data_IF_804015414111
#
_entry.id   IF_804015414111
#
_cell.length_a   1.000
_cell.length_b   1.000
_cell.length_c   1.000
_cell.angle_alpha   90.00
_cell.angle_beta   90.00
_cell.angle_gamma   90.00
#
_symmetry.space_group_name_H-M   'P 1'
#
loop_
_entity.id
_entity.type
_entity.pdbx_description
1 polymer ?
#
# COMPACT_ATOMS: atom_id res chain seq x y z
N UNK A 1 -91.95 43.90 -3.76
CA UNK A 1 -92.31 44.19 -5.25
C UNK A 1 -91.40 44.36 -5.74
N UNK A 2 -91.15 43.61 -7.03
CA UNK A 2 -90.04 43.31 -8.29
C UNK A 2 -88.46 43.78 -7.73
N UNK A 3 -87.43 42.76 -7.84
CA UNK A 3 -86.17 41.82 -8.35
C UNK A 3 -85.46 42.85 -8.91
N UNK A 4 -84.06 43.12 -8.63
CA UNK A 4 -82.57 43.62 -8.86
C UNK A 4 -81.81 42.22 -8.85
N UNK A 5 -81.53 41.64 -9.69
CA UNK A 5 -80.07 40.61 -10.11
C UNK A 5 -79.10 41.21 -10.26
N UNK A 6 -78.47 41.12 -9.40
CA UNK A 6 -76.69 41.28 -9.46
C UNK A 6 -75.85 39.91 -9.20
N UNK A 7 -75.92 39.68 -10.47
CA UNK A 7 -74.71 38.53 -10.75
C UNK A 7 -73.65 38.98 -10.32
N UNK A 8 -72.92 38.60 -9.25
CA UNK A 8 -71.38 38.40 -8.63
C UNK A 8 -70.27 36.87 -9.74
N UNK A 9 -70.36 37.46 -10.83
CA UNK A 9 -69.34 37.06 -11.19
C UNK A 9 -67.91 36.45 -10.14
N UNK A 10 -67.60 35.70 -9.86
CA UNK A 10 -66.41 34.89 -9.27
C UNK A 10 -65.52 34.43 -10.09
N UNK A 11 -64.61 35.39 -10.12
CA UNK A 11 -63.59 35.21 -11.06
C UNK A 11 -62.42 33.92 -10.37
N UNK A 12 -62.84 33.00 -10.55
CA UNK A 12 -61.16 31.89 -10.11
C UNK A 12 -60.68 32.23 -10.92
N UNK A 13 -59.45 32.63 -10.25
CA UNK A 13 -58.34 32.45 -10.55
C UNK A 13 -57.42 31.50 -10.48
N UNK A 14 -57.53 30.79 -10.87
CA UNK A 14 -56.58 29.52 -11.61
C UNK A 14 -55.30 30.18 -11.63
N UNK A 15 -54.53 29.69 -10.35
CA UNK A 15 -53.12 29.65 -10.23
C UNK A 15 -52.83 28.29 -10.60
N UNK A 16 -52.43 28.25 -11.76
CA UNK A 16 -51.71 26.72 -12.12
C UNK A 16 -50.26 26.66 -11.21
N UNK A 17 -49.98 25.98 -10.10
CA UNK A 17 -48.86 25.78 -9.70
C UNK A 17 -47.99 25.15 -10.91
N UNK A 18 -47.55 25.86 -11.71
CA UNK A 18 -46.27 25.33 -12.44
C UNK A 18 -45.67 23.98 -11.87
N UNK A 19 -45.67 22.63 -11.67
CA UNK A 19 -44.91 22.08 -10.92
C UNK A 19 -43.77 21.87 -11.92
N UNK A 20 -42.41 22.53 -11.46
CA UNK A 20 -41.36 22.35 -11.61
C UNK A 20 -40.79 21.10 -12.07
N UNK A 21 -40.79 21.34 -12.88
CA UNK A 21 -40.47 19.99 -14.10
C UNK A 21 -39.50 19.18 -12.73
N UNK A 22 -39.15 17.71 -12.52
CA UNK A 22 -37.60 17.18 -11.82
C UNK A 22 -36.81 17.25 -12.43
N UNK A 23 -35.61 18.03 -11.74
CA UNK A 23 -34.38 18.36 -12.73
C UNK A 23 -33.67 16.88 -12.84
N UNK A 24 -33.68 17.18 -14.75
CA UNK A 24 -32.61 16.07 -15.36
C UNK A 24 -31.42 15.80 -14.71
N UNK A 25 -30.54 14.84 -14.98
CA UNK A 25 -28.93 14.66 -14.98
C UNK A 25 -28.60 15.52 -15.49
N UNK A 26 -28.54 16.11 -17.32
CA UNK A 26 -28.08 16.76 -17.71
C UNK A 26 -28.63 18.67 -17.26
N UNK A 27 -29.58 18.67 -16.42
CA UNK A 27 -29.40 20.26 -15.40
C UNK A 27 -28.72 20.06 -14.33
N UNK A 28 -29.06 19.25 -13.62
CA UNK A 28 -27.83 18.90 -12.51
C UNK A 28 -26.23 18.94 -12.83
N UNK A 29 -26.07 18.55 -13.70
CA UNK A 29 -24.64 18.60 -14.31
C UNK A 29 -24.32 20.06 -14.45
N UNK A 30 -24.92 20.38 -15.31
CA UNK A 30 -24.65 21.69 -16.19
C UNK A 30 -24.86 22.67 -14.96
N UNK A 31 -25.40 22.80 -13.97
CA UNK A 31 -25.54 23.43 -12.79
C UNK A 31 -24.23 23.59 -12.10
N UNK A 32 -24.01 21.87 -11.64
CA UNK A 32 -22.75 21.73 -11.03
C UNK A 32 -21.44 22.50 -11.99
N UNK A 33 -21.24 22.13 -13.28
CA UNK A 33 -20.08 22.77 -13.81
C UNK A 33 -20.31 24.01 -13.64
N UNK A 34 -21.02 24.97 -14.01
CA UNK A 34 -21.19 26.32 -13.19
C UNK A 34 -20.56 26.65 -11.79
N UNK A 35 -21.08 26.42 -10.96
CA UNK A 35 -20.66 26.31 -9.45
C UNK A 35 -19.21 25.75 -9.31
N UNK A 36 -18.54 24.99 -9.80
CA UNK A 36 -17.05 24.32 -10.01
C UNK A 36 -16.20 25.14 -10.38
N UNK A 37 -14.87 25.24 -9.79
CA UNK A 37 -13.77 25.46 -10.96
C UNK A 37 -13.15 24.33 -11.52
N UNK A 38 -12.95 24.35 -12.63
CA UNK A 38 -12.33 23.25 -13.70
C UNK A 38 -10.42 23.81 -14.00
N UNK A 39 -9.98 22.50 -13.68
CA UNK A 39 -8.57 22.75 -14.09
C UNK A 39 -8.11 21.66 -15.25
N UNK A 40 -7.50 21.94 -16.06
CA UNK A 40 -6.56 21.18 -16.80
C UNK A 40 -5.64 19.93 -16.26
N UNK A 41 -5.11 19.15 -17.34
CA UNK A 41 -4.29 18.31 -16.61
C UNK A 41 -2.58 19.26 -16.13
N UNK A 42 -2.23 20.07 -17.03
CA UNK A 42 -0.99 20.57 -17.01
C UNK A 42 -1.35 22.13 -15.74
N UNK A 43 -2.34 22.08 -15.21
CA UNK A 43 -2.77 22.69 -14.02
C UNK A 43 -2.88 22.13 -12.87
N UNK A 44 -3.10 20.88 -13.05
CA UNK A 44 -3.26 19.82 -11.87
C UNK A 44 -2.16 19.16 -11.74
N UNK A 45 -1.25 18.96 -12.67
CA UNK A 45 0.29 18.86 -12.68
C UNK A 45 1.31 19.67 -12.15
N UNK A 46 1.00 21.34 -12.28
CA UNK A 46 1.34 22.20 -11.53
C UNK A 46 0.98 22.54 -9.89
N UNK A 47 -0.29 22.00 -10.20
CA UNK A 47 -0.87 22.19 -8.47
C UNK A 47 0.05 21.13 -7.66
N UNK A 48 -0.23 20.40 -7.82
CA UNK A 48 0.64 19.26 -7.45
C UNK A 48 1.95 19.43 -7.02
N UNK A 49 2.61 20.32 -8.09
CA UNK A 49 4.40 20.88 -7.32
C UNK A 49 4.35 21.74 -6.80
N UNK A 50 3.01 22.81 -6.64
CA UNK A 50 3.34 23.52 -5.64
C UNK A 50 2.87 23.51 -4.61
N UNK A 51 1.47 22.48 -5.12
CA UNK A 51 0.80 22.54 -3.38
C UNK A 51 0.56 20.73 -3.13
N UNK A 52 2.13 20.14 -2.55
CA UNK A 52 2.05 18.59 -2.40
C UNK A 52 0.97 18.45 -1.73
N UNK A 53 0.44 19.09 -0.61
CA UNK A 53 -0.34 18.58 0.07
C UNK A 53 -1.45 18.50 -0.90
N UNK A 54 -2.16 18.83 -2.26
CA UNK A 54 -3.14 18.56 -2.78
C UNK A 54 -3.54 17.45 -2.48
N UNK A 55 -4.76 17.26 -2.38
CA UNK A 55 -5.58 15.70 -1.92
C UNK A 55 -6.28 15.57 -3.87
N UNK A 56 -5.85 14.64 -4.11
CA UNK A 56 -6.22 13.94 -5.47
C UNK A 56 -7.29 13.15 -5.39
N UNK A 57 -8.93 12.97 -5.30
CA UNK A 57 -9.95 12.12 -5.11
C UNK A 57 -10.62 11.58 -6.56
N UNK A 58 -10.23 10.35 -6.56
CA UNK A 58 -10.54 9.16 -7.51
C UNK A 58 -12.30 9.11 -7.41
N UNK A 59 -13.29 9.29 -8.15
CA UNK A 59 -14.67 8.92 -7.31
C UNK A 59 -15.22 8.31 -8.55
N UNK A 60 -14.32 7.23 -9.42
CA UNK A 60 -14.37 5.79 -9.85
C UNK A 60 -14.98 4.87 -8.94
N UNK A 61 -16.01 4.03 -9.82
CA UNK A 61 -15.94 2.78 -8.63
C UNK A 61 -14.53 1.74 -8.46
N UNK A 62 -14.63 1.43 -7.16
CA UNK A 62 -13.50 0.42 -6.87
C UNK A 62 -12.98 -1.06 -8.07
N UNK A 63 -13.99 -0.97 -8.86
CA UNK A 63 -13.97 -2.18 -9.68
C UNK A 63 -13.07 -1.46 -11.32
N UNK A 64 -13.75 -0.19 -11.46
CA UNK A 64 -12.75 0.62 -12.17
C UNK A 64 -11.37 1.36 -12.16
N UNK A 65 -11.59 1.28 -10.98
CA UNK A 65 -9.63 2.10 -10.28
C UNK A 65 -9.01 0.14 -10.53
N UNK A 66 -9.50 -0.81 -9.70
CA UNK A 66 -8.81 -2.45 -10.17
C UNK A 66 -8.47 -2.76 -11.33
N UNK A 67 -9.57 -2.43 -12.59
CA UNK A 67 -9.04 -2.75 -13.87
C UNK A 67 -8.39 -1.93 -14.82
N UNK A 68 -8.29 -0.56 -14.45
CA UNK A 68 -7.71 0.51 -15.00
C UNK A 68 -6.78 1.23 -14.99
N UNK A 69 -6.36 1.48 -13.13
CA UNK A 69 -5.52 2.09 -12.50
C UNK A 69 -5.87 3.44 -12.12
N UNK A 70 -5.20 4.15 -11.54
CA UNK A 70 -5.37 5.77 -11.32
C UNK A 70 -4.38 6.22 -11.93
N UNK A 71 -4.61 7.95 -11.99
CA UNK A 71 -3.37 8.51 -11.77
C UNK A 71 -2.35 8.59 -11.38
N UNK A 72 -1.19 8.96 -11.92
CA UNK A 72 -0.11 8.33 -11.42
C UNK A 72 0.66 9.95 -10.00
N UNK A 73 -0.35 9.97 -9.68
CA UNK A 73 -0.56 11.44 -8.61
C UNK A 73 -0.20 10.78 -7.24
N UNK A 74 0.47 10.79 -6.24
CA UNK A 74 1.05 10.65 -5.03
C UNK A 74 -0.41 10.58 -4.13
N UNK A 75 -0.83 11.81 -4.36
CA UNK A 75 -1.97 12.20 -3.10
C UNK A 75 -3.29 11.75 -4.04
N UNK A 76 -3.14 10.64 -4.91
CA UNK A 76 -4.53 10.15 -4.89
C UNK A 76 -5.34 9.25 -4.22
N UNK A 77 -6.41 9.08 -3.51
CA UNK A 77 -7.32 8.68 -3.09
C UNK A 77 -8.92 8.35 -3.96
N UNK A 78 -9.08 6.92 -4.02
CA UNK A 78 -10.73 6.23 -4.63
C UNK A 78 -11.63 6.50 -3.57
N UNK A 79 -12.66 7.24 -3.23
CA UNK A 79 -13.59 7.35 -2.74
C UNK A 79 -14.42 7.46 -3.99
N UNK A 80 -15.07 6.23 -3.99
CA UNK A 80 -16.52 6.28 -4.96
C UNK A 80 -17.71 7.70 -4.81
N UNK A 81 -17.84 7.75 -6.03
CA UNK A 81 -19.04 8.85 -5.68
C UNK A 81 -19.97 8.48 -4.88
N UNK A 82 -20.89 7.47 -4.42
CA UNK A 82 -21.76 6.97 -3.84
C UNK A 82 -21.37 7.24 -2.37
N UNK A 83 -19.96 7.10 -1.90
CA UNK A 83 -19.57 7.58 -0.69
C UNK A 83 -18.78 8.34 -0.28
N UNK A 84 -18.58 9.59 -1.04
CA UNK A 84 -18.03 10.78 -0.52
C UNK A 84 -18.06 11.49 0.41
N UNK A 85 -19.87 11.71 1.05
CA UNK A 85 -20.28 12.16 1.96
C UNK A 85 -19.54 11.92 3.16
N UNK A 86 -19.41 10.03 3.33
CA UNK A 86 -19.16 9.40 4.54
C UNK A 86 -17.62 9.44 4.90
N UNK A 87 -16.92 9.43 3.96
CA UNK A 87 -15.81 8.99 3.85
C UNK A 87 -14.60 10.13 3.68
N UNK A 88 -14.73 11.01 3.32
CA UNK A 88 -13.72 11.93 2.85
C UNK A 88 -13.42 12.82 3.91
N UNK A 89 -14.22 12.85 5.34
CA UNK A 89 -13.71 13.37 5.95
C UNK A 89 -12.29 12.34 7.36
N UNK A 90 -12.48 11.29 7.10
CA UNK A 90 -11.52 10.41 7.39
C UNK A 90 -10.47 10.67 6.46
N UNK A 91 -10.47 11.16 5.24
CA UNK A 91 -8.86 11.40 4.26
C UNK A 91 -8.27 12.63 4.43
N UNK A 92 -9.90 14.10 4.31
CA UNK A 92 -9.03 15.24 4.42
C UNK A 92 -9.58 15.67 5.40
N UNK A 93 -9.35 15.45 6.67
CA UNK A 93 -9.59 16.83 7.99
C UNK A 93 -10.01 18.02 7.90
N UNK A 94 -8.84 18.80 7.04
CA UNK A 94 -9.13 20.50 7.47
C UNK A 94 -9.99 20.99 5.71
N UNK A 95 -10.76 21.44 6.19
CA UNK A 95 -11.50 22.10 4.77
C UNK A 95 -11.08 22.95 4.34
N UNK A 96 -9.91 23.01 4.24
CA UNK A 96 -8.79 24.05 3.82
C UNK A 96 -7.96 23.57 2.84
N UNK A 97 -8.17 22.34 2.68
CA UNK A 97 -7.06 21.57 2.18
C UNK A 97 -7.41 21.48 0.76
N UNK A 98 -6.40 21.78 -0.59
CA UNK A 98 -6.81 22.34 -1.76
C UNK A 98 -6.99 20.27 -1.84
N UNK A 99 -7.96 20.53 -2.83
CA UNK A 99 -8.93 19.29 -3.53
C UNK A 99 -9.17 18.97 -4.74
N UNK A 100 -8.54 18.11 -4.95
CA UNK A 100 -8.70 18.15 -7.02
C UNK A 100 -9.32 16.77 -6.99
N UNK A 101 -11.12 16.96 -7.97
CA UNK A 101 -11.74 15.47 -7.68
C UNK A 101 -11.70 15.36 -9.53
N UNK A 102 -11.66 13.85 -9.83
CA UNK A 102 -11.93 13.46 -11.22
C UNK A 102 -12.80 12.40 -11.26
N UNK A 103 -13.08 11.77 -12.35
CA UNK A 103 -13.44 10.59 -12.54
C UNK A 103 -13.06 10.00 -14.13
N UNK A 104 -13.85 8.78 -14.84
CA UNK A 104 -13.31 8.51 -15.84
C UNK A 104 -13.36 9.54 -17.38
N UNK A 105 -13.99 10.63 -17.35
CA UNK A 105 -14.82 10.88 -18.44
C UNK A 105 -15.41 12.36 -17.93
N UNK A 106 -15.54 13.09 -16.74
CA UNK A 106 -16.03 14.32 -16.54
C UNK A 106 -17.23 14.44 -15.96
N UNK A 107 -17.97 12.87 -16.30
CA UNK A 107 -19.84 12.56 -15.87
C UNK A 107 -19.96 13.10 -14.45
N UNK A 108 -18.92 12.40 -13.64
CA UNK A 108 -19.22 11.83 -12.15
C UNK A 108 -18.41 13.34 -11.24
N UNK A 109 -17.40 13.59 -11.63
CA UNK A 109 -16.54 14.42 -10.96
C UNK A 109 -17.15 16.03 -10.22
N UNK A 110 -17.78 16.48 -11.60
CA UNK A 110 -18.02 17.91 -11.30
C UNK A 110 -19.62 17.95 -10.15
N UNK A 111 -20.40 17.21 -10.02
CA UNK A 111 -21.11 16.48 -8.90
C UNK A 111 -20.72 16.56 -7.38
N UNK A 112 -19.65 15.23 -8.02
CA UNK A 112 -18.64 15.39 -6.16
C UNK A 112 -18.04 16.57 -5.78
N UNK A 113 -17.28 17.49 -6.79
CA UNK A 113 -16.52 18.27 -6.43
C UNK A 113 -17.82 19.52 -5.85
N UNK A 114 -18.73 20.13 -6.49
CA UNK A 114 -19.64 20.76 -5.86
C UNK A 114 -20.63 20.07 -4.58
N UNK A 115 -20.62 18.69 -4.59
CA UNK A 115 -21.03 18.16 -2.62
C UNK A 115 -19.82 18.07 -1.77
N UNK A 116 -18.60 18.35 -2.21
CA UNK A 116 -17.39 18.68 -1.01
C UNK A 116 -17.68 20.23 -0.98
N UNK A 117 -18.15 20.90 -1.93
CA UNK A 117 -17.82 22.70 -1.37
C UNK A 117 -19.24 22.88 -0.50
N UNK A 118 -20.22 22.00 -1.06
CA UNK A 118 -21.68 22.51 0.08
C UNK A 118 -21.35 21.67 1.52
N UNK A 119 -20.68 20.62 1.50
CA UNK A 119 -19.74 20.15 2.56
C UNK A 119 -19.30 20.93 3.64
N UNK A 120 -18.62 21.92 2.83
CA UNK A 120 -18.23 23.44 3.05
C UNK A 120 -16.18 23.22 2.73
N UNK A 121 -15.81 22.21 2.73
CA UNK A 121 -14.46 22.04 1.57
C UNK A 121 -14.37 23.38 0.91
N UNK A 122 -13.16 24.24 1.17
CA UNK A 122 -13.20 25.89 0.40
C UNK A 122 -12.29 25.92 -0.29
N UNK A 123 -11.50 24.77 -0.82
CA UNK A 123 -10.06 24.98 -2.14
C UNK A 123 -10.86 23.23 -2.35
N UNK A 124 -11.43 23.48 -3.38
CA UNK A 124 -12.04 22.50 -4.61
C UNK A 124 -12.44 22.79 -5.77
N UNK A 125 -11.37 22.24 -6.81
CA UNK A 125 -11.45 21.93 -7.97
C UNK A 125 -11.56 20.46 -8.82
N UNK A 126 -12.01 20.64 -10.03
CA UNK A 126 -12.40 18.95 -10.80
C UNK A 126 -11.33 19.60 -11.83
N UNK A 127 -11.10 18.32 -12.16
CA UNK A 127 -9.87 18.10 -13.13
C UNK A 127 -11.15 17.31 -14.12
N UNK A 128 -11.00 18.22 -15.66
CA UNK A 128 -12.17 18.15 -16.58
C UNK A 128 -11.64 16.95 -17.43
N UNK A 129 -10.33 16.62 -17.69
CA UNK A 129 -10.09 15.74 -18.60
C UNK A 129 -10.52 14.34 -18.32
N UNK A 130 -10.00 14.00 -16.77
CA UNK A 130 -10.80 12.74 -16.22
C UNK A 130 -9.58 11.99 -16.74
N UNK A 131 -9.41 10.59 -16.49
CA UNK A 131 -8.60 9.30 -16.49
C UNK A 131 -8.19 9.30 -18.14
N UNK A 132 -9.26 8.92 -18.81
CA UNK A 132 -9.18 8.25 -19.75
C UNK A 132 -8.20 9.67 -20.95
N UNK A 133 -8.20 10.90 -21.19
CA UNK A 133 -7.45 11.84 -21.11
C UNK A 133 -6.25 12.04 -20.53
N UNK A 134 -5.75 11.89 -19.29
CA UNK A 134 -4.85 11.23 -18.86
C UNK A 134 -3.70 10.53 -19.45
N UNK A 135 -4.67 9.39 -19.45
CA UNK A 135 -3.53 8.09 -20.65
C UNK A 135 -3.08 8.48 -22.07
N UNK A 136 -4.03 9.52 -22.63
CA UNK A 136 -4.23 9.52 -23.89
C UNK A 136 -2.73 10.64 -24.11
N UNK A 137 -2.80 11.61 -22.67
CA UNK A 137 -1.26 12.26 -22.86
C UNK A 137 -0.33 11.83 -22.50
N UNK A 138 -0.42 10.47 -22.48
CA UNK A 138 0.65 9.87 -21.90
C UNK A 138 1.52 10.03 -20.66
N UNK A 139 0.55 10.64 -19.55
CA UNK A 139 0.88 11.06 -18.07
C UNK A 139 1.52 9.71 -17.43
N UNK A 140 2.00 9.90 -16.52
CA UNK A 140 2.18 8.90 -15.07
C UNK A 140 1.11 8.29 -14.58
N UNK A 141 0.62 6.98 -14.83
CA UNK A 141 -0.57 6.18 -14.44
C UNK A 141 0.06 4.99 -13.29
N UNK A 142 -0.78 5.10 -11.60
CA UNK A 142 -0.52 3.74 -11.42
C UNK A 142 -1.45 2.92 -12.02
N UNK A 143 -0.85 1.88 -13.14
CA UNK A 143 -1.48 0.89 -14.10
C UNK A 143 -2.04 -0.29 -12.91
N UNK A 144 -2.92 -0.64 -12.76
CA UNK A 144 -3.57 -2.14 -12.28
C UNK A 144 -3.16 -2.80 -13.32
N UNK A 145 -1.55 -3.71 -12.74
CA UNK A 145 -1.60 -4.71 -13.19
C UNK A 145 -2.03 -5.49 -12.53
N UNK A 146 -2.85 -5.68 -11.78
CA UNK A 146 -3.35 -6.33 -10.80
C UNK A 146 -4.46 -7.80 -11.92
N UNK A 147 -3.94 -8.82 -11.92
CA UNK A 147 -4.84 -9.82 -12.24
C UNK A 147 -6.08 -10.32 -11.05
N UNK A 148 -6.94 -9.16 -11.61
CA UNK A 148 -7.85 -9.67 -11.07
C UNK A 148 -8.72 -10.61 -10.78
N UNK A 149 -8.44 -11.89 -11.16
CA UNK A 149 -8.51 -13.16 -11.02
C UNK A 149 -7.36 -13.98 -10.40
N UNK A 150 -6.77 -13.35 -9.73
CA UNK A 150 -5.53 -13.76 -9.07
C UNK A 150 -5.68 -13.44 -7.96
N UNK A 151 -5.52 -14.38 -6.68
CA UNK A 151 -5.73 -13.64 -5.07
C UNK A 151 -3.75 -13.08 -4.91
N UNK A 152 -2.87 -13.30 -5.68
CA UNK A 152 -1.48 -12.31 -5.85
C UNK A 152 -1.74 -11.29 -6.37
N UNK A 153 -2.48 -10.70 -7.20
CA UNK A 153 -2.90 -9.68 -8.37
C UNK A 153 -1.68 -9.15 -8.94
N UNK A 154 -0.41 -9.44 -8.76
CA UNK A 154 0.90 -9.52 -9.99
C UNK A 154 1.44 -10.94 -9.44
N UNK A 155 1.18 -11.76 -10.90
CA UNK A 155 1.57 -12.86 -11.16
C UNK A 155 3.18 -13.04 -10.46
N UNK A 156 3.58 -14.13 -10.07
CA UNK A 156 5.18 -14.29 -10.46
C UNK A 156 5.93 -13.85 -11.96
N UNK A 157 6.80 -12.70 -11.90
CA UNK A 157 7.44 -12.61 -13.10
C UNK A 157 9.01 -13.21 -12.92
N UNK A 158 9.33 -13.58 -14.03
CA UNK A 158 10.88 -14.04 -14.17
C UNK A 158 11.91 -12.64 -13.61
N UNK A 159 12.70 -12.67 -12.76
CA UNK A 159 13.83 -11.98 -12.23
C UNK A 159 14.91 -12.22 -12.75
N UNK A 160 15.74 -13.19 -12.54
CA UNK A 160 16.59 -14.24 -13.46
C UNK A 160 16.76 -15.57 -13.81
N UNK A 161 17.40 -16.10 -14.26
CA UNK A 161 17.14 -17.35 -14.39
C UNK A 161 16.94 -18.54 -13.30
N UNK A 162 15.98 -19.04 -13.09
CA UNK A 162 15.14 -19.80 -12.03
C UNK A 162 15.06 -19.06 -11.01
N UNK A 163 14.72 -17.81 -10.71
CA UNK A 163 13.87 -16.92 -9.92
C UNK A 163 12.84 -15.86 -10.33
N UNK A 164 11.79 -16.37 -9.51
CA UNK A 164 10.63 -15.23 -9.44
C UNK A 164 9.93 -14.73 -8.82
N UNK A 165 9.47 -13.80 -8.83
CA UNK A 165 8.94 -12.77 -7.48
C UNK A 165 7.67 -12.55 -8.00
N UNK A 166 6.57 -12.26 -7.66
CA UNK A 166 4.91 -11.90 -7.43
C UNK A 166 5.05 -10.39 -6.34
N UNK A 167 5.36 -9.62 -7.09
CA UNK A 167 5.25 -7.80 -6.49
C UNK A 167 3.95 -8.12 -5.78
N UNK A 168 4.31 -7.21 -4.31
CA UNK A 168 3.24 -7.52 -3.84
C UNK A 168 2.87 -5.73 -4.06
N UNK A 169 1.48 -5.34 -3.09
CA UNK A 169 0.80 -4.09 -3.50
C UNK A 169 1.87 -3.05 -2.42
N UNK A 170 2.10 -1.85 -2.86
CA UNK A 170 2.87 -1.19 -2.41
C UNK A 170 1.92 -0.47 -1.08
N UNK A 171 1.41 -0.94 -0.51
CA UNK A 171 0.28 -0.26 0.65
C UNK A 171 0.15 -1.36 1.66
N UNK A 172 -0.57 -0.67 2.94
CA UNK A 172 -1.00 -1.64 3.87
C UNK A 172 -1.49 -2.70 3.64
N UNK A 173 -1.28 -4.41 4.17
CA UNK A 173 -2.74 -5.40 3.89
C UNK A 173 -3.95 -4.78 4.18
N UNK A 174 -4.63 -5.21 3.09
CA UNK A 174 -6.02 -4.65 3.16
C UNK A 174 -7.02 -6.05 2.39
N UNK A 175 -8.27 -6.38 2.47
CA UNK A 175 -9.17 -6.96 2.16
C UNK A 175 -8.99 -7.18 0.47
N UNK A 176 -8.70 -5.69 -0.06
CA UNK A 176 -8.62 -5.63 -1.42
C UNK A 176 -7.30 -6.20 -2.01
N UNK A 177 -6.69 -5.92 -1.34
CA UNK A 177 -5.09 -6.57 -1.79
C UNK A 177 -4.89 -8.02 -1.47
N UNK A 178 -5.99 -8.98 -0.33
CA UNK A 178 -5.66 -10.20 -0.46
C UNK A 178 -4.53 -10.30 0.70
N UNK A 179 -4.14 -9.10 1.61
CA UNK A 179 -2.93 -9.22 2.31
C UNK A 179 -1.55 -9.36 1.76
N UNK A 180 -1.36 -9.68 0.25
CA UNK A 180 -0.25 -9.39 -0.47
C UNK A 180 0.32 -8.10 -0.80
N UNK A 181 0.99 -7.57 0.51
CA UNK A 181 1.61 -6.33 0.26
C UNK A 181 3.48 -6.17 -0.02
N UNK A 182 3.67 -7.57 1.00
CA UNK A 182 5.40 -7.72 0.40
C UNK A 182 5.59 -8.90 -0.77
N UNK A 183 6.98 -9.16 -1.25
CA UNK A 183 7.21 -9.51 -2.25
C UNK A 183 7.08 -10.87 -2.41
N UNK A 184 6.68 -12.32 -2.80
CA UNK A 184 6.61 -13.66 -2.62
C UNK A 184 7.63 -13.86 -3.68
N UNK A 185 8.58 -14.73 -3.14
CA UNK A 185 9.46 -14.97 -4.07
C UNK A 185 9.75 -17.02 -4.38
N UNK A 186 9.84 -17.77 -5.02
CA UNK A 186 10.34 -18.89 -5.54
C UNK A 186 12.02 -18.68 -6.11
N UNK A 187 12.55 -19.70 -5.81
CA UNK A 187 13.95 -20.34 -6.67
C UNK A 187 13.59 -21.60 -7.45
N UNK A 188 13.78 -22.16 -8.45
CA UNK A 188 13.87 -23.51 -8.79
C UNK A 188 15.50 -23.84 -8.98
N UNK A 189 15.52 -24.47 -8.12
CA UNK A 189 16.40 -25.31 -8.09
C UNK A 189 16.63 -26.44 -8.62
N UNK A 190 17.86 -27.48 -9.14
CA UNK A 190 17.52 -28.93 -10.03
C UNK A 190 16.90 -29.91 -9.40
N UNK A 191 16.31 -30.30 -8.05
CA UNK A 191 15.59 -31.33 -7.89
C UNK A 191 14.27 -30.36 -6.45
N UNK A 192 14.17 -29.40 -6.38
CA UNK A 192 13.27 -28.79 -4.80
C UNK A 192 13.18 -26.72 -5.90
N UNK A 193 11.49 -26.75 -5.27
CA UNK A 193 11.73 -25.19 -4.72
C UNK A 193 11.49 -24.90 -3.86
N UNK A 194 11.84 -23.84 -3.53
CA UNK A 194 11.85 -22.73 -2.52
C UNK A 194 11.67 -21.67 -2.36
N UNK A 195 10.25 -21.36 -1.80
CA UNK A 195 9.67 -20.09 -1.62
C UNK A 195 10.28 -19.19 -0.22
N UNK A 196 10.12 -18.08 -0.70
CA UNK A 196 10.87 -17.01 0.47
C UNK A 196 9.36 -15.97 0.45
N UNK A 197 9.35 -15.91 1.59
CA UNK A 197 7.77 -15.87 1.83
C UNK A 197 6.35 -16.85 2.10
N UNK A 198 6.14 -17.19 2.84
CA UNK A 198 4.81 -17.68 3.22
C UNK A 198 3.61 -17.29 2.88
N UNK A 199 3.61 -15.82 2.53
CA UNK A 199 2.25 -15.24 2.18
C UNK A 199 1.71 -14.64 3.53
N UNK A 200 0.36 -14.07 3.22
CA UNK A 200 -0.32 -13.25 4.60
C UNK A 200 -1.70 -14.15 4.92
N UNK A 201 -1.99 -15.08 4.03
CA UNK A 201 -2.86 -15.99 4.64
C UNK A 201 -2.63 -17.97 3.65
N UNK A 202 -3.50 -18.89 3.45
CA UNK A 202 -3.48 -19.81 3.43
C UNK A 202 -3.66 -19.79 2.16
N UNK A 203 -4.69 -18.95 1.54
CA UNK A 203 -5.01 -18.46 0.37
C UNK A 203 -4.21 -17.84 -0.69
N UNK A 204 -3.27 -17.22 -0.03
CA UNK A 204 -2.08 -16.78 -0.80
C UNK A 204 -1.35 -17.58 -0.95
N UNK A 205 -0.91 -18.14 -0.21
CA UNK A 205 0.13 -18.97 -0.17
C UNK A 205 -0.31 -20.04 -1.36
N UNK A 206 -1.65 -20.67 -1.17
CA UNK A 206 -2.18 -21.32 -2.46
C UNK A 206 -2.00 -21.21 -3.96
N UNK A 207 -2.45 -19.70 -4.10
CA UNK A 207 -2.16 -19.22 -5.50
C UNK A 207 -0.96 -19.19 -5.63
N UNK A 208 -0.32 -18.92 -4.85
CA UNK A 208 1.26 -18.96 -5.22
C UNK A 208 1.97 -20.24 -5.59
N UNK A 209 1.39 -21.39 -4.80
CA UNK A 209 1.81 -22.49 -5.15
C UNK A 209 1.15 -23.07 -6.34
N UNK A 210 0.06 -22.47 -7.12
CA UNK A 210 -0.54 -22.88 -8.48
C UNK A 210 0.23 -22.38 -9.53
N UNK A 211 1.11 -20.85 -8.93
CA UNK A 211 1.75 -20.32 -10.43
C UNK A 211 3.01 -21.47 -10.19
N UNK A 212 3.74 -22.14 -9.46
CA UNK A 212 4.80 -22.50 -9.15
C UNK A 212 4.88 -23.83 -10.09
N UNK A 213 3.30 -24.36 -9.95
CA UNK A 213 3.04 -25.39 -10.78
C UNK A 213 3.26 -25.36 -12.45
N UNK A 214 2.69 -24.25 -12.74
CA UNK A 214 2.72 -23.47 -14.26
C UNK A 214 4.10 -23.08 -14.63
N UNK A 215 5.29 -23.14 -13.99
CA UNK A 215 6.55 -23.50 -14.12
C UNK A 215 7.71 -24.69 -13.64
N UNK A 216 6.97 -25.50 -13.03
CA UNK A 216 7.38 -26.64 -12.85
C UNK A 216 7.32 -27.63 -11.85
N UNK A 217 7.14 -28.98 -12.68
CA UNK A 217 7.19 -29.89 -11.95
C UNK A 217 7.97 -30.57 -10.56
N UNK A 218 8.71 -29.30 -10.15
CA UNK A 218 9.76 -29.85 -8.92
C UNK A 218 9.01 -29.72 -7.67
N UNK A 219 8.49 -30.72 -6.36
CA UNK A 219 8.44 -30.12 -5.23
C UNK A 219 8.36 -29.11 -4.82
N UNK A 220 7.70 -28.18 -4.09
CA UNK A 220 8.49 -27.50 -3.11
C UNK A 220 9.20 -27.97 -1.94
N UNK A 221 10.19 -27.69 -1.36
CA UNK A 221 10.30 -28.56 0.05
C UNK A 221 10.69 -27.06 1.37
N UNK A 222 10.81 -26.49 1.10
CA UNK A 222 11.30 -25.15 1.76
C UNK A 222 10.66 -24.29 1.73
N UNK A 223 10.02 -23.38 2.57
CA UNK A 223 9.45 -22.18 2.45
C UNK A 223 10.24 -21.65 3.90
N UNK A 224 10.61 -20.11 3.57
CA UNK A 224 11.70 -19.90 4.16
C UNK A 224 10.55 -18.22 5.21
N UNK A 225 10.22 -18.50 6.16
CA UNK A 225 9.69 -16.58 6.69
C UNK A 225 10.67 -16.01 6.75
N UNK A 226 10.58 -14.26 6.12
CA UNK A 226 11.45 -13.37 5.97
C UNK A 226 11.77 -12.98 7.67
N UNK A 227 10.67 -12.92 8.41
CA UNK A 227 10.33 -12.31 9.71
C UNK A 227 9.37 -12.83 10.32
N UNK A 228 8.62 -12.81 11.81
CA UNK A 228 7.55 -13.20 12.45
C UNK A 228 6.45 -12.35 11.96
N UNK A 229 6.40 -11.36 10.85
CA UNK A 229 5.29 -10.45 10.74
C UNK A 229 3.86 -11.36 10.18
N UNK A 230 2.99 -10.70 9.90
CA UNK A 230 1.48 -11.88 9.17
C UNK A 230 1.68 -11.74 7.62
N UNK A 231 2.14 -11.03 7.09
CA UNK A 231 2.30 -11.39 5.56
C UNK A 231 3.52 -12.44 5.12
N UNK A 232 4.66 -12.46 5.99
CA UNK A 232 5.37 -13.67 5.96
C UNK A 232 5.00 -15.02 6.89
N UNK A 233 4.31 -14.82 7.17
CA UNK A 233 4.18 -16.45 8.76
C UNK A 233 2.76 -16.84 8.33
N UNK A 234 1.34 -16.41 8.00
CA UNK A 234 -0.09 -16.55 7.84
C UNK A 234 -0.32 -18.11 6.35
N UNK A 235 0.54 -17.86 5.51
CA UNK A 235 0.39 -19.10 4.90
C UNK A 235 1.30 -20.23 4.95
N UNK A 236 1.99 -20.24 6.00
CA UNK A 236 2.88 -21.40 6.71
C UNK A 236 1.60 -22.57 7.06
N UNK A 237 0.26 -22.05 7.64
CA UNK A 237 -0.77 -23.50 7.39
C UNK A 237 -0.87 -23.96 6.24
N UNK A 238 -0.90 -23.26 4.98
CA UNK A 238 -0.52 -24.06 3.94
C UNK A 238 0.68 -24.46 3.49
N UNK A 239 1.70 -24.20 3.31
CA UNK A 239 2.78 -24.95 3.28
C UNK A 239 3.02 -26.35 4.03
N UNK A 240 2.25 -26.00 4.88
CA UNK A 240 2.48 -27.23 6.31
C UNK A 240 1.90 -28.12 5.64
N UNK A 241 0.63 -28.16 5.36
CA UNK A 241 -0.45 -29.30 5.03
C UNK A 241 0.13 -29.73 3.98
N UNK A 242 0.90 -29.15 2.90
CA UNK A 242 1.87 -29.76 1.67
C UNK A 242 3.18 -30.80 2.24
N UNK A 243 2.64 -30.60 3.39
CA UNK A 243 4.48 -31.28 3.51
C UNK A 243 5.64 -30.38 3.60
N UNK A 244 5.65 -29.36 3.02
CA UNK A 244 7.31 -28.14 3.19
C UNK A 244 7.74 -28.06 4.46
N UNK A 245 8.94 -27.83 4.70
CA UNK A 245 9.77 -27.78 5.89
C UNK A 245 9.77 -26.44 5.31
N UNK A 246 9.55 -25.23 6.97
CA UNK A 246 9.68 -24.23 6.89
C UNK A 246 10.75 -23.81 7.98
N UNK A 247 11.58 -23.16 7.62
CA UNK A 247 12.55 -22.22 7.82
C UNK A 247 12.46 -21.09 8.49
N UNK A 248 13.08 -20.54 9.81
CA UNK A 248 13.43 -19.52 9.47
C UNK A 248 14.66 -18.98 10.80
N UNK A 249 14.55 -17.57 11.11
CA UNK A 249 15.74 -17.44 12.22
C UNK A 249 15.54 -17.32 13.63
N UNK A 250 16.25 -18.01 14.53
CA UNK A 250 16.21 -18.76 15.87
C UNK A 250 15.07 -18.03 16.82
N UNK A 251 15.13 -16.76 16.61
CA UNK A 251 14.35 -15.19 17.26
C UNK A 251 12.74 -15.70 17.13
N UNK A 252 12.80 -16.18 15.97
CA UNK A 252 11.51 -16.13 15.13
C UNK A 252 10.15 -17.06 16.10
N UNK A 253 10.46 -18.29 16.55
CA UNK A 253 9.46 -19.06 17.67
C UNK A 253 9.19 -17.69 18.22
N UNK A 254 10.05 -17.34 19.71
CA UNK A 254 9.50 -16.35 20.44
C UNK A 254 8.51 -15.00 20.22
N UNK A 255 8.73 -14.56 19.52
CA UNK A 255 8.13 -13.56 18.67
C UNK A 255 6.47 -14.02 18.35
N UNK A 256 6.68 -15.12 17.37
CA UNK A 256 5.64 -15.88 17.23
C UNK A 256 4.59 -16.13 18.36
N UNK A 257 5.34 -16.47 19.39
CA UNK A 257 4.83 -17.01 20.41
C UNK A 257 4.01 -16.02 21.67
N UNK A 258 4.90 -14.73 21.52
CA UNK A 258 4.57 -13.47 22.24
C UNK A 258 3.08 -12.59 21.17
N UNK A 259 3.28 -12.41 19.82
CA UNK A 259 2.82 -11.78 19.21
C UNK A 259 1.25 -12.40 18.46
N UNK A 260 1.14 -13.69 18.86
CA UNK A 260 0.11 -14.37 18.02
C UNK A 260 -1.30 -14.12 18.02
N UNK A 261 -1.26 -14.01 18.96
CA UNK A 261 -2.90 -13.72 19.61
C UNK A 261 -3.95 -12.17 18.82
N UNK A 262 -2.84 -10.78 19.02
CA UNK A 262 -2.85 -10.02 18.51
C UNK A 262 -3.11 -9.90 16.82
N UNK A 263 -1.82 -10.59 16.46
CA UNK A 263 -1.78 -10.39 15.01
C UNK A 263 -2.73 -11.48 14.61
N UNK A 264 -3.41 -12.86 15.03
CA UNK A 264 -4.50 -13.53 13.90
C UNK A 264 -5.14 -12.29 14.61
N UNK A 265 -6.25 -11.94 15.77
CA UNK A 265 -7.45 -11.30 15.84
C UNK A 265 -7.09 -9.40 14.48
N UNK A 266 -5.75 -9.07 14.38
CA UNK A 266 -6.20 -8.03 13.45
C UNK A 266 -6.18 -8.41 12.57
N UNK A 267 -5.70 -9.66 11.40
CA UNK A 267 -5.62 -10.10 10.03
C UNK A 267 -6.64 -10.77 9.76
N UNK A 268 -7.27 -11.21 10.98
CA UNK A 268 -8.79 -12.07 10.71
C UNK A 268 -9.77 -11.05 10.57
N UNK A 269 -9.41 -9.56 11.13
CA UNK A 269 -10.22 -8.59 10.68
C UNK A 269 -10.14 -7.62 9.93
N UNK A 270 -8.85 -7.94 9.46
CA UNK A 270 -8.51 -7.42 7.98
C UNK A 270 -9.35 -8.17 6.68
N UNK A 271 -8.84 -9.15 6.61
CA UNK A 271 -9.11 -10.11 5.50
C UNK A 271 -10.66 -10.47 5.50
N UNK A 272 -11.13 -11.23 6.73
CA UNK A 272 -12.40 -11.48 6.77
C UNK A 272 -12.25 -12.76 6.52
N UNK A 273 -13.07 -13.32 5.02
CA UNK A 273 -13.67 -14.73 4.56
C UNK A 273 -11.92 -15.14 3.77
N UNK A 274 -10.98 -13.79 3.65
CA UNK A 274 -10.26 -14.47 3.01
C UNK A 274 -8.67 -14.92 3.82
N UNK A 275 -9.09 -14.41 5.10
CA UNK A 275 -8.74 -15.79 6.06
C UNK A 275 -8.43 -16.85 6.35
N UNK A 276 -9.63 -17.68 5.61
CA UNK A 276 -10.22 -18.95 5.84
C UNK A 276 -8.55 -19.76 6.11
N UNK A 277 -8.82 -20.68 7.02
CA UNK A 277 -7.58 -21.99 7.19
C UNK A 277 -6.35 -21.14 7.97
N UNK A 278 -5.82 -19.85 7.35
CA UNK A 278 -5.06 -19.56 8.24
C UNK A 278 -4.33 -19.41 9.48
N UNK A 279 -3.63 -19.89 9.79
CA UNK A 279 -2.72 -19.71 11.23
C UNK A 279 -1.94 -19.81 11.45
N UNK A 280 -0.66 -19.48 12.34
CA UNK A 280 0.21 -19.82 12.36
C UNK A 280 0.61 -21.01 12.44
N UNK A 281 1.88 -21.42 12.25
CA UNK A 281 2.40 -22.38 12.00
C UNK A 281 4.36 -22.25 12.04
N UNK A 282 4.68 -22.74 13.87
CA UNK A 282 6.01 -22.46 13.77
C UNK A 282 7.05 -23.16 12.81
N UNK A 283 8.45 -22.62 12.91
CA UNK A 283 9.05 -22.96 12.03
C UNK A 283 9.22 -24.51 12.60
N UNK A 284 9.91 -25.35 11.30
CA UNK A 284 11.00 -27.11 11.79
C UNK A 284 12.20 -26.39 11.53
N UNK A 285 12.84 -25.43 11.24
CA UNK A 285 14.18 -25.67 11.55
C UNK A 285 14.43 -23.90 11.84
N UNK A 286 15.63 -23.69 12.67
CA UNK A 286 16.11 -22.17 12.79
C UNK A 286 17.40 -22.31 12.63
N UNK A 287 17.88 -21.06 12.46
CA UNK A 287 19.80 -21.01 12.27
C UNK A 287 19.75 -19.28 12.91
N UNK A 288 20.68 -19.40 13.44
CA UNK A 288 21.63 -17.98 13.81
C UNK A 288 21.70 -17.06 12.70
N UNK A 289 23.20 -17.28 12.16
CA UNK A 289 24.01 -16.31 11.29
C UNK A 289 23.47 -16.64 9.31
N UNK A 290 23.80 -18.03 9.39
CA UNK A 290 23.98 -18.51 8.12
C UNK A 290 23.74 -19.85 7.99
N UNK A 291 22.64 -20.11 7.05
CA UNK A 291 22.08 -21.43 6.26
C UNK A 291 22.57 -21.43 5.22
N UNK A 292 22.80 -22.96 4.43
CA UNK A 292 22.80 -23.07 2.97
C UNK A 292 21.73 -23.99 2.93
N UNK A 293 20.76 -23.77 1.98
CA UNK A 293 19.43 -24.89 1.78
C UNK A 293 19.98 -25.81 1.21
N UNK A 294 19.85 -27.09 1.10
CA UNK A 294 19.84 -28.51 1.05
C UNK A 294 18.85 -28.68 -0.43
N UNK A 295 19.67 -27.77 -1.55
CA UNK A 295 19.06 -28.35 -2.22
C UNK A 295 20.29 -28.09 -3.43
N UNK A 296 19.84 -29.14 -5.02
CA UNK A 296 21.03 -28.83 -6.02
C UNK A 296 21.45 -28.10 -6.78
N UNK A 297 22.25 -28.13 -7.72
CA UNK A 297 22.17 -26.97 -9.07
C UNK A 297 21.86 -25.37 -8.49
N UNK A 298 21.44 -25.07 -7.77
CA UNK A 298 21.87 -23.64 -7.14
C UNK A 298 22.03 -23.68 -6.13
N UNK A 299 23.20 -22.30 -5.31
CA UNK A 299 23.62 -22.15 -3.80
C UNK A 299 22.78 -20.94 -3.12
N UNK A 300 22.05 -21.43 -2.09
CA UNK A 300 20.84 -20.46 -1.94
C UNK A 300 21.13 -20.27 -0.04
N UNK A 301 21.94 -18.96 -0.11
CA UNK A 301 22.36 -18.91 1.25
C UNK A 301 21.58 -17.88 1.81
N UNK A 302 20.76 -18.45 3.12
CA UNK A 302 19.94 -17.85 4.14
C UNK A 302 21.11 -17.00 4.99
N UNK A 303 20.78 -15.88 5.19
CA UNK A 303 22.06 -14.79 5.80
C UNK A 303 20.58 -14.12 7.00
N UNK A 304 21.23 -13.74 8.40
CA UNK A 304 20.83 -12.62 9.04
C UNK A 304 21.56 -11.97 9.05
N UNK A 305 21.35 -10.53 8.98
CA UNK A 305 22.32 -9.28 8.91
C UNK A 305 22.71 -8.54 10.20
N UNK A 306 21.57 -9.16 11.15
CA UNK A 306 21.49 -8.21 12.30
C UNK A 306 19.97 -8.03 12.71
N UNK A 307 19.93 -6.86 13.88
CA UNK A 307 18.47 -6.13 13.74
C UNK A 307 18.46 -5.25 12.90
N UNK A 308 17.17 -5.11 12.26
CA UNK A 308 16.86 -4.19 11.65
C UNK A 308 15.42 -3.43 11.58
N UNK A 309 14.93 -3.90 10.94
CA UNK A 309 13.27 -4.17 10.90
C UNK A 309 12.56 -4.46 11.48
N UNK A 310 12.91 -5.76 12.02
CA UNK A 310 13.00 -6.70 12.54
C UNK A 310 14.07 -7.66 13.27
N UNK A 311 14.13 -7.67 14.92
CA UNK A 311 15.08 -8.78 15.16
C UNK A 311 15.02 -9.91 14.39
N UNK A 312 14.54 -10.71 13.32
CA UNK A 312 14.77 -11.75 12.98
C UNK A 312 14.60 -11.97 11.37
N UNK A 313 14.43 -10.53 11.28
CA UNK A 313 14.67 -10.63 9.67
C UNK A 313 15.62 -11.45 9.22
N UNK A 314 15.66 -11.82 7.74
CA UNK A 314 16.24 -12.86 7.11
C UNK A 314 16.56 -12.33 5.42
N UNK A 315 17.65 -12.69 5.30
CA UNK A 315 17.76 -12.19 3.60
C UNK A 315 18.20 -13.39 2.70
N UNK A 316 18.02 -13.90 1.54
CA UNK A 316 18.32 -14.86 0.77
C UNK A 316 19.61 -14.50 -0.38
N UNK A 317 20.15 -14.71 -0.26
CA UNK A 317 21.62 -14.53 -1.19
C UNK A 317 21.92 -15.53 -2.23
N UNK A 318 21.79 -15.09 -3.44
CA UNK A 318 22.07 -16.16 -4.72
C UNK A 318 23.80 -15.58 -5.07
N UNK A 319 24.98 -16.24 -4.44
CA UNK A 319 26.28 -15.87 -5.07
C UNK A 319 26.13 -15.63 -6.41
N UNK A 320 25.90 -17.38 -7.36
CA UNK A 320 26.29 -17.39 -8.67
C UNK A 320 25.55 -16.16 -9.72
N UNK A 321 23.90 -15.88 -9.50
CA UNK A 321 23.25 -14.72 -9.61
C UNK A 321 23.17 -13.21 -9.54
N UNK A 322 24.66 -13.17 -8.37
CA UNK A 322 24.46 -11.92 -7.99
C UNK A 322 23.52 -11.47 -7.53
N UNK A 323 22.53 -12.04 -7.01
CA UNK A 323 20.79 -11.79 -6.45
C UNK A 323 20.92 -12.17 -5.06
N UNK A 324 20.28 -10.45 -4.82
CA UNK A 324 19.55 -10.57 -3.07
C UNK A 324 18.38 -10.44 -2.98
N UNK A 325 17.62 -11.38 -1.92
CA UNK A 325 16.18 -11.27 -1.67
C UNK A 325 16.46 -10.76 -0.44
N UNK A 326 16.33 -9.47 -0.14
CA UNK A 326 16.42 -8.86 1.06
C UNK A 326 15.21 -8.98 2.29
N UNK A 327 14.20 -9.48 1.84
CA UNK A 327 13.28 -9.03 3.38
C UNK A 327 13.01 -7.77 3.67
N UNK A 328 12.56 -7.58 4.23
CA UNK A 328 11.83 -5.81 5.17
C UNK A 328 13.49 -5.71 5.56
N UNK A 329 14.83 -6.27 5.37
CA UNK A 329 15.89 -5.38 5.26
C UNK A 329 15.97 -4.33 4.65
N UNK A 330 15.43 -4.25 3.50
CA UNK A 330 15.22 -3.04 2.73
C UNK A 330 14.15 -3.29 1.74
N UNK A 331 13.71 -1.71 1.74
CA UNK A 331 12.23 -0.96 0.99
C UNK A 331 12.69 -0.30 -0.61
N UNK A 332 11.71 -0.55 -1.09
CA UNK A 332 11.35 0.53 -2.54
C UNK A 332 10.10 1.39 -2.90
N UNK A 333 10.14 1.68 -3.37
CA UNK A 333 9.31 2.93 -3.57
C UNK A 333 7.56 3.25 -3.03
N UNK A 334 8.22 2.78 -1.29
CA UNK A 334 7.42 3.13 -0.20
C UNK A 334 8.10 3.48 1.20
N UNK A 335 7.51 4.40 2.05
CA UNK A 335 7.92 4.35 3.18
C UNK A 335 7.80 3.31 3.86
N UNK A 336 9.40 3.35 4.54
CA UNK A 336 8.90 1.70 5.67
C UNK A 336 8.09 1.61 6.57
N UNK A 337 7.85 0.92 7.73
CA UNK A 337 6.96 0.91 8.95
C UNK A 337 8.05 1.06 10.03
N UNK A 338 7.89 1.85 11.02
CA UNK A 338 8.71 1.48 12.08
C UNK A 338 7.81 0.85 13.83
N UNK A 339 8.32 -0.14 13.69
CA UNK A 339 7.73 -1.24 14.79
C UNK A 339 7.96 -0.47 16.10
N UNK A 340 7.22 -1.08 16.77
CA UNK A 340 7.55 -1.02 18.74
C UNK A 340 9.16 -2.13 18.65
N UNK A 341 9.39 -2.87 17.75
CA UNK A 341 10.78 -3.44 17.96
C UNK A 341 12.00 -3.37 16.78
N UNK A 342 11.19 -2.07 15.84
CA UNK A 342 12.53 -1.53 14.90
C UNK A 342 13.76 -0.81 15.73
N UNK A 343 14.70 -1.03 14.92
CA UNK A 343 15.86 -0.62 15.92
C UNK A 343 16.65 0.10 14.61
N UNK A 344 16.40 0.99 14.19
CA UNK A 344 16.91 2.06 13.20
C UNK A 344 18.47 2.75 13.58
N UNK A 345 19.46 2.41 14.86
CA UNK A 345 20.56 2.58 14.79
C UNK A 345 21.47 1.04 14.62
N UNK A 346 20.95 -0.07 14.96
CA UNK A 346 21.50 -0.90 14.06
C UNK A 346 21.05 -1.55 12.71
N UNK A 347 20.13 -0.96 12.42
CA UNK A 347 20.05 -1.11 11.02
C UNK A 347 21.03 -0.25 9.82
N UNK A 348 22.00 1.22 10.40
CA UNK A 348 22.53 1.89 10.18
C UNK A 348 23.66 0.92 10.18
N UNK A 349 23.96 0.30 11.28
CA UNK A 349 25.38 -0.74 11.46
C UNK A 349 25.38 -1.92 10.88
N UNK A 350 24.29 -2.45 10.39
CA UNK A 350 24.28 -3.59 9.67
C UNK A 350 24.10 -3.45 8.13
N UNK A 351 23.97 -2.25 7.79
CA UNK A 351 23.35 -2.36 6.34
C UNK A 351 24.87 -2.21 5.31
N UNK A 352 26.11 -2.05 6.01
CA UNK A 352 27.46 -2.57 5.72
C UNK A 352 27.42 -4.11 5.57
N UNK A 353 26.36 -4.82 6.10
CA UNK A 353 26.56 -6.42 5.45
C UNK A 353 26.01 -6.76 3.89
N UNK A 354 24.89 -5.93 3.91
CA UNK A 354 24.37 -5.66 2.64
C UNK A 354 25.03 -5.79 1.34
N UNK A 355 25.81 -3.83 1.68
CA UNK A 355 26.91 -3.26 0.74
C UNK A 355 27.76 -4.66 0.25
N UNK A 356 28.74 -5.04 1.31
CA UNK A 356 29.39 -6.04 1.56
C UNK A 356 29.41 -7.55 0.11
N UNK A 357 27.59 -7.73 -0.23
CA UNK A 357 27.33 -8.85 -0.82
C UNK A 357 27.97 -8.44 -2.52
N UNK A 358 27.54 -6.62 -2.21
CA UNK A 358 27.93 -6.26 -3.59
C UNK A 358 26.79 -6.57 -4.73
N UNK A 359 25.21 -6.61 -4.26
CA UNK A 359 24.22 -7.62 -5.73
C UNK A 359 23.68 -6.65 -6.58
N UNK A 360 23.87 -7.27 -7.66
CA UNK A 360 23.84 -6.77 -8.64
C UNK A 360 22.01 -6.28 -8.88
N UNK A 361 21.08 -7.36 -8.33
CA UNK A 361 19.89 -7.25 -8.44
C UNK A 361 19.11 -7.30 -6.69
N UNK A 362 18.57 -6.60 -6.42
CA UNK A 362 17.66 -6.77 -5.30
C UNK A 362 16.54 -7.30 -5.37
N UNK A 363 15.73 -7.79 -4.76
CA UNK A 363 14.25 -8.21 -4.39
C UNK A 363 13.71 -7.47 -3.41
N UNK A 364 13.13 -6.33 -2.81
CA UNK A 364 13.48 -5.76 -1.44
C UNK A 364 12.21 -6.58 -1.14
N UNK A 365 11.90 -6.25 0.29
CA UNK A 365 10.41 -6.97 0.83
C UNK A 365 9.17 -6.50 0.64
N UNK A 366 9.66 -5.34 0.09
CA UNK A 366 8.21 -4.29 -0.65
C UNK A 366 8.74 -3.48 -1.47
N UNK A 367 7.91 -3.62 -2.97
CA UNK A 367 8.65 -2.29 -4.11
C UNK A 367 8.98 -3.18 -4.95
N UNK A 368 9.34 -2.59 -6.01
CA UNK A 368 9.83 -3.47 -6.92
C UNK A 368 11.29 -4.24 -7.30
N UNK A 369 11.24 -5.05 -8.09
CA UNK A 369 12.88 -5.43 -8.33
C UNK A 369 13.84 -4.51 -8.60
N UNK A 370 14.67 -4.53 -7.98
CA UNK A 370 15.68 -2.57 -8.09
C UNK A 370 16.92 -3.33 -7.68
N UNK A 371 18.03 -1.84 -7.60
CA UNK A 371 19.62 -2.34 -7.12
C UNK A 371 19.67 -1.65 -6.08
N UNK A 372 21.34 -2.19 -5.33
CA UNK A 372 21.67 -1.37 -4.23
C UNK A 372 21.55 -0.01 -4.42
N UNK A 373 21.76 1.19 -4.84
CA UNK A 373 21.70 2.23 -4.87
C UNK A 373 20.28 2.78 -4.50
N UNK A 374 18.89 2.07 -5.09
CA UNK A 374 17.69 2.27 -5.19
C UNK A 374 17.21 2.23 -3.76
N UNK A 375 17.27 1.02 -3.18
CA UNK A 375 17.13 0.24 -2.10
C UNK A 375 17.92 1.23 -0.97
N UNK A 376 19.38 1.35 -1.25
CA UNK A 376 19.79 2.60 -0.31
C UNK A 376 18.92 3.68 -0.10
N UNK A 377 18.54 4.84 -1.15
CA UNK A 377 17.78 5.84 -1.41
C UNK A 377 16.32 5.36 -0.34
N UNK A 378 15.17 4.61 -0.71
CA UNK A 378 14.26 4.34 -0.06
C UNK A 378 14.66 3.74 1.30
N UNK A 379 15.41 3.08 1.81
CA UNK A 379 15.87 2.72 3.23
C UNK A 379 16.56 3.68 3.74
N UNK A 380 17.67 3.53 3.57
CA UNK A 380 18.59 4.49 4.12
C UNK A 380 18.86 6.18 4.53
N UNK A 381 17.75 6.67 2.80
CA UNK A 381 17.54 8.23 3.39
C UNK A 381 16.79 8.69 4.14
N UNK A 382 15.85 7.27 4.02
CA UNK A 382 14.78 7.98 5.54
C UNK A 382 15.20 7.14 6.87
N UNK A 383 15.87 6.02 7.17
CA UNK A 383 16.24 5.55 8.25
C UNK A 383 17.22 6.76 8.85
N UNK A 384 18.50 7.11 7.76
CA UNK A 384 19.19 8.37 8.34
C UNK A 384 18.62 9.54 8.58
N UNK A 385 17.63 10.05 7.80
CA UNK A 385 16.66 11.09 7.97
C UNK A 385 15.66 11.24 9.13
N UNK A 386 15.17 9.78 9.67
CA UNK A 386 14.51 9.98 10.99
C UNK A 386 15.42 10.30 11.95
N UNK A 387 16.52 9.25 11.87
CA UNK A 387 17.49 9.38 13.10
C UNK A 387 18.20 10.34 13.37
N UNK A 388 18.27 11.14 12.50
CA UNK A 388 19.00 12.52 12.85
C UNK A 388 17.84 13.83 13.34
N UNK A 389 16.07 13.87 12.90
CA UNK A 389 15.26 14.50 13.37
C UNK A 389 15.19 14.30 14.45
N UNK A 390 14.91 12.93 14.96
CA UNK A 390 14.42 12.49 16.21
C UNK A 390 15.41 12.79 17.44
N UNK A 391 16.69 12.40 16.73
CA UNK A 391 18.11 13.25 17.70
C UNK A 391 17.73 14.45 18.16
N UNK A 392 17.15 15.67 17.33
CA UNK A 392 17.45 16.89 17.41
C UNK A 392 16.75 17.33 18.33
N UNK A 393 15.37 16.33 18.41
CA UNK A 393 14.45 16.85 18.93
C UNK A 393 14.66 16.04 20.35
N UNK A 394 15.19 15.18 20.86
CA UNK A 394 15.98 14.89 22.29
C UNK A 394 16.78 15.72 22.54
N UNK A 395 17.83 16.14 22.02
CA UNK A 395 19.19 17.29 21.98
C UNK A 395 18.11 18.33 22.32
N UNK A 396 17.05 18.57 21.72
CA UNK A 396 17.04 20.19 22.47
C UNK A 396 15.99 19.56 23.67
N UNK A 397 15.77 18.88 24.25
CA UNK A 397 14.47 18.83 25.36
C UNK A 397 13.33 18.28 24.78
N UNK A 398 13.09 18.09 23.52
CA UNK A 398 11.36 18.11 23.23
C UNK A 398 10.94 16.98 23.73
N UNK A 399 9.65 16.72 23.26
CA UNK A 399 8.83 15.79 23.60
C UNK A 399 8.20 15.12 22.73
N UNK A 400 6.68 13.99 22.64
CA UNK A 400 6.92 13.23 21.52
C UNK A 400 5.36 14.49 21.03
N UNK A 401 5.32 15.32 21.13
CA UNK A 401 4.17 16.27 20.64
C UNK A 401 5.11 17.28 19.38
N UNK A 402 6.59 17.50 20.19
CA UNK A 402 7.56 17.85 18.67
C UNK A 402 7.99 16.82 18.24
N UNK A 403 7.94 15.71 18.25
CA UNK A 403 7.86 14.42 16.98
C UNK A 403 7.28 14.48 15.95
N UNK A 404 6.21 14.61 16.61
CA UNK A 404 4.80 14.72 15.49
C UNK A 404 5.21 15.93 14.76
N UNK A 405 5.81 17.40 14.83
CA UNK A 405 6.06 18.05 13.83
C UNK A 405 7.30 18.82 13.41
N UNK A 406 8.04 17.13 12.86
CA UNK A 406 9.37 16.71 12.17
C UNK A 406 8.36 17.08 10.96
N UNK A 407 9.35 17.70 9.89
CA UNK A 407 8.81 17.16 8.51
C UNK A 407 9.01 16.31 7.75
N UNK A 408 8.10 15.81 7.03
CA UNK A 408 8.61 14.76 6.56
C UNK A 408 8.24 14.76 4.99
N UNK A 409 7.91 16.16 4.61
CA UNK A 409 7.35 16.35 3.24
C UNK A 409 8.74 15.89 2.08
N UNK A 410 9.49 15.55 2.02
CA UNK A 410 11.25 14.85 1.23
C UNK A 410 10.01 13.67 0.78
N UNK A 411 9.78 13.07 1.84
CA UNK A 411 8.80 11.43 1.22
C UNK A 411 7.65 11.45 1.29
N UNK A 412 7.13 12.69 1.02
CA UNK A 412 5.68 12.66 0.94
C UNK A 412 4.89 12.18 -0.77
N UNK A 413 6.13 11.77 -1.64
CA UNK A 413 5.88 11.27 -2.69
C UNK A 413 5.99 9.51 -2.43
N UNK A 414 6.57 9.24 -1.39
CA UNK A 414 6.75 7.45 -1.37
C UNK A 414 5.25 7.13 -1.05
N UNK A 415 4.67 5.48 -1.40
CA UNK A 415 3.68 5.34 -1.11
C UNK A 415 3.60 4.75 0.54
N UNK A 416 2.56 4.71 1.32
CA UNK A 416 2.20 5.12 2.46
C UNK A 416 2.37 5.76 3.21
N UNK A 417 3.02 7.31 2.62
CA UNK A 417 3.72 8.26 3.42
C UNK A 417 2.41 8.59 4.46
N UNK A 418 1.23 8.65 4.06
CA UNK A 418 0.08 8.74 4.77
C UNK A 418 -0.37 8.61 5.96
N UNK A 419 -0.02 6.94 5.87
CA UNK A 419 -0.48 5.57 6.99
C UNK A 419 0.47 6.00 7.70
N UNK A 420 1.89 6.27 7.48
CA UNK A 420 3.23 5.96 7.99
C UNK A 420 3.50 7.49 8.50
N UNK A 421 3.58 7.89 8.15
CA UNK A 421 4.53 9.41 8.27
C UNK A 421 4.73 9.75 9.89
N UNK A 422 3.58 10.26 10.24
CA UNK A 422 3.23 10.58 11.75
C UNK A 422 2.98 9.38 13.07
N UNK A 423 2.88 7.83 12.28
CA UNK A 423 3.13 7.05 13.14
C UNK A 423 4.81 6.46 13.42
N UNK A 424 4.91 6.64 12.60
CA UNK A 424 6.73 6.48 12.56
C UNK A 424 7.49 7.68 13.24
N UNK A 425 7.21 8.52 13.26
CA UNK A 425 8.07 9.96 14.27
C UNK A 425 7.74 9.88 15.39
N UNK A 426 6.36 9.61 16.25
CA UNK A 426 5.84 9.13 17.05
C UNK A 426 6.51 7.52 18.11
N UNK A 427 6.78 6.53 16.71
CA UNK A 427 7.14 5.78 16.93
C UNK A 427 8.69 5.50 17.77
N UNK A 428 9.60 5.90 16.88
CA UNK A 428 10.84 6.02 16.82
C UNK A 428 11.25 7.09 18.07
N UNK A 429 10.31 8.34 18.33
CA UNK A 429 10.31 9.32 19.14
C UNK A 429 10.53 8.01 20.42
N UNK A 430 9.41 7.21 20.76
CA UNK A 430 9.27 6.39 21.87
C UNK A 430 10.38 5.53 22.04
N UNK A 431 11.07 5.24 20.58
CA UNK A 431 12.01 4.20 20.97
C UNK A 431 13.47 5.04 21.95
N UNK A 432 13.31 5.82 21.03
CA UNK A 432 14.84 6.83 21.41
C UNK A 432 14.69 7.55 22.47
N UNK A 433 13.80 8.00 23.28
CA UNK A 433 13.31 8.34 24.39
C UNK A 433 14.16 7.54 25.63
N UNK A 434 13.85 6.38 25.27
CA UNK A 434 14.49 5.19 26.44
C UNK A 434 15.83 4.86 26.13
N UNK A 435 15.93 4.45 24.88
CA UNK A 435 17.01 4.03 24.47
C UNK A 435 18.71 4.77 23.60
N UNK A 436 18.27 5.88 23.72
CA UNK A 436 19.61 6.70 23.12
C UNK A 436 19.67 7.67 23.41
#
# INVERSE_FOLDING_TARGET
MKSYLLSFALLFSNAAIAQEAAPTSDNMLAAANKAITHITAEQLQQQIKEQPETVVIDVRTQYEVRLLGTLGIYQNINIPRGWIEFDVGAAVESFDTPIVVYCGTNIRSPMAAQTLMEMGYTNVSNYDGGFFEWQELGLETNLSTLDANSLLYQRPEKVVEGVYSAIGAPAPSTYENSGHNNNLSFIVADDAVVVFNAGGSYMLAKAMHEEIKLVTDLPVKFVIYENAQGHAVFGGSYWKEQGVEIIAHENTPEILEHDKEKMMERTQRSLKDKFFKSHIVMPDRTFSDEYIVPVKGKKIVLKHFGHAHSPDDMQLWLPEDELLISGDFAFNERMLPVLEHTDMLAWQENWSKLEALNPKVIIPGHGGVTDLATVTHYTMGYVNYMVDEVMKVLDDGGELTDAYKIDQSAFMQWKTYRELSLRNAAELYKIAEFEW
#
